data_IF_164235088379
#
_entry.id   IF_164235088379
#
_cell.length_a   1.000
_cell.length_b   1.000
_cell.length_c   1.000
_cell.angle_alpha   90.00
_cell.angle_beta   90.00
_cell.angle_gamma   90.00
#
_symmetry.space_group_name_H-M   'P 1'
#
loop_
_entity.id
_entity.type
_entity.pdbx_description
1 polymer ?
#
# COMPACT_ATOMS: atom_id res chain seq x y z
N UNK A 1 18.43 1.05 -4.00
CA UNK A 1 18.20 2.38 -4.99
C UNK A 1 16.31 2.74 -4.71
N UNK A 2 16.77 3.74 -4.04
CA UNK A 2 14.71 4.36 -3.38
C UNK A 2 13.88 4.80 -4.95
N UNK A 3 13.03 4.60 -5.14
CA UNK A 3 12.03 5.03 -6.20
C UNK A 3 11.10 5.69 -5.97
N UNK A 4 10.44 6.67 -6.83
CA UNK A 4 9.27 7.93 -6.48
C UNK A 4 7.88 6.56 -6.49
N UNK A 5 7.61 5.96 -4.83
CA UNK A 5 5.81 6.08 -5.19
C UNK A 5 5.26 6.68 -4.23
N UNK A 6 4.10 7.11 -4.14
CA UNK A 6 3.82 7.92 -3.45
C UNK A 6 3.77 7.58 -2.16
N UNK A 7 4.23 6.38 -1.40
CA UNK A 7 4.26 5.98 -0.15
C UNK A 7 5.68 6.62 -0.05
N UNK A 8 7.07 6.62 -0.68
CA UNK A 8 8.07 6.89 -0.84
C UNK A 8 8.25 8.83 -1.19
N UNK A 9 7.49 9.27 -1.69
CA UNK A 9 7.34 10.38 -1.18
C UNK A 9 6.43 11.18 -0.01
N UNK A 10 5.87 10.41 0.50
CA UNK A 10 5.42 10.48 1.78
C UNK A 10 5.84 10.63 2.69
N UNK A 11 6.57 9.49 3.07
CA UNK A 11 8.01 9.19 3.82
C UNK A 11 8.79 10.22 4.26
N UNK A 12 9.35 10.86 3.51
CA UNK A 12 10.35 12.46 3.23
C UNK A 12 9.50 13.25 4.40
N UNK A 13 8.41 13.12 4.46
CA UNK A 13 7.80 14.20 4.97
C UNK A 13 7.57 13.83 6.37
N UNK A 14 7.48 12.03 6.64
CA UNK A 14 7.33 11.91 7.73
C UNK A 14 8.11 12.18 8.74
N UNK A 15 7.08 12.70 10.11
CA UNK A 15 8.41 12.94 11.33
C UNK A 15 8.25 11.91 12.76
N UNK A 16 7.19 11.28 12.33
CA UNK A 16 6.93 9.80 13.06
C UNK A 16 7.77 8.81 12.71
N UNK A 17 8.66 8.25 13.97
CA UNK A 17 9.28 7.28 13.36
C UNK A 17 8.38 5.98 13.45
N UNK A 18 7.70 5.84 13.95
CA UNK A 18 7.32 4.39 13.58
C UNK A 18 5.71 4.53 12.54
N UNK A 19 5.92 6.02 12.14
CA UNK A 19 4.79 5.74 10.54
C UNK A 19 6.33 5.50 9.41
N UNK A 20 7.15 6.08 9.63
CA UNK A 20 8.14 5.81 8.72
C UNK A 20 8.56 4.27 8.62
N UNK A 21 8.74 3.54 9.52
CA UNK A 21 9.12 1.94 9.83
C UNK A 21 7.72 1.32 9.38
N UNK A 22 6.20 1.57 9.45
CA UNK A 22 5.40 0.99 8.99
C UNK A 22 5.53 1.13 7.26
N UNK A 23 5.35 2.35 6.72
CA UNK A 23 5.61 2.51 5.78
C UNK A 23 6.71 1.69 5.14
N UNK A 24 7.91 1.79 5.42
CA UNK A 24 8.76 0.86 4.92
C UNK A 24 8.61 -0.35 4.93
N UNK A 25 7.65 -1.31 5.64
CA UNK A 25 7.12 -2.44 5.78
C UNK A 25 6.12 -2.80 4.52
N UNK A 26 5.15 -1.61 4.52
CA UNK A 26 4.30 -1.78 3.06
C UNK A 26 4.69 -2.03 1.85
N UNK A 27 5.74 -1.09 1.80
CA UNK A 27 6.64 -0.72 0.57
C UNK A 27 7.84 -2.12 0.31
N UNK A 28 8.18 -3.11 1.54
CA UNK A 28 8.36 -4.50 1.48
C UNK A 28 7.42 -5.43 0.91
N UNK A 29 6.13 -5.01 1.63
CA UNK A 29 5.39 -5.94 0.69
C UNK A 29 4.72 -6.12 -0.46
N UNK A 30 4.65 -4.49 -0.67
CA UNK A 30 4.36 -4.48 -2.29
C UNK A 30 5.27 -4.80 -3.34
N UNK A 31 6.98 -4.30 -3.03
CA UNK A 31 7.60 -5.15 -3.78
C UNK A 31 7.40 -6.66 -3.92
N UNK A 32 7.23 -6.76 -2.87
CA UNK A 32 6.57 -9.06 -2.97
C UNK A 32 5.87 -9.02 -3.99
N UNK A 33 4.68 -8.37 -3.83
CA UNK A 33 3.50 -8.07 -4.42
C UNK A 33 4.10 -8.13 -6.33
N UNK A 34 4.65 -7.27 -6.38
CA UNK A 34 5.00 -7.21 -7.73
C UNK A 34 6.37 -8.16 -8.23
N UNK A 35 6.97 -8.78 -7.72
CA UNK A 35 7.91 -9.82 -7.97
C UNK A 35 6.74 -11.30 -8.73
N UNK A 36 5.66 -11.35 -7.46
CA UNK A 36 4.98 -12.34 -8.28
C UNK A 36 4.39 -12.34 -9.05
N UNK A 37 3.77 -11.53 -9.03
CA UNK A 37 3.26 -10.83 -10.47
C UNK A 37 3.79 -10.69 -11.42
N UNK A 38 5.44 -10.51 -11.01
CA UNK A 38 6.08 -10.23 -12.80
C UNK A 38 6.33 -11.55 -13.06
N UNK A 39 6.69 -12.76 -12.05
CA UNK A 39 6.80 -14.25 -11.69
C UNK A 39 5.44 -15.10 -12.88
N UNK A 40 4.51 -14.60 -12.64
CA UNK A 40 3.04 -14.96 -13.22
C UNK A 40 3.16 -14.48 -14.85
N UNK A 41 3.13 -12.50 -15.30
CA UNK A 41 3.38 -12.64 -16.07
C UNK A 41 4.27 -13.43 -16.92
N UNK A 42 5.86 -13.73 -16.65
CA UNK A 42 6.60 -13.94 -17.42
C UNK A 42 6.49 -15.07 -17.58
N UNK A 43 5.24 -16.43 -16.98
CA UNK A 43 4.72 -17.58 -17.14
C UNK A 43 3.80 -17.52 -18.37
N UNK A 44 3.05 -16.31 -18.36
CA UNK A 44 2.11 -16.51 -19.46
C UNK A 44 2.60 -15.44 -20.60
N UNK A 45 3.67 -15.57 -20.77
CA UNK A 45 4.10 -14.57 -21.44
C UNK A 45 3.44 -13.37 -21.79
N UNK A 46 3.38 -12.33 -20.96
CA UNK A 46 2.50 -11.25 -20.85
C UNK A 46 3.68 -10.16 -20.85
N UNK A 47 4.16 -9.36 -21.48
CA UNK A 47 5.13 -8.46 -21.39
C UNK A 47 5.03 -7.76 -20.02
N UNK A 48 5.70 -7.50 -19.34
CA UNK A 48 6.18 -6.69 -18.30
C UNK A 48 5.43 -5.16 -18.25
N UNK A 49 5.09 -4.50 -17.82
CA UNK A 49 4.95 -2.91 -17.81
C UNK A 49 6.12 -2.12 -17.42
N UNK A 50 6.98 -1.38 -18.29
CA UNK A 50 7.89 -0.47 -18.14
C UNK A 50 7.91 0.05 -16.48
N UNK A 51 8.99 -0.14 -16.33
CA UNK A 51 8.97 0.75 -14.02
C UNK A 51 9.23 2.46 -14.46
N UNK A 52 8.43 3.23 -13.90
CA UNK A 52 8.96 4.71 -13.77
C UNK A 52 10.05 4.53 -13.42
N UNK A 53 10.92 6.08 -14.11
CA UNK A 53 12.60 5.91 -14.00
C UNK A 53 12.37 6.30 -12.05
N UNK A 54 13.83 6.11 -11.75
CA UNK A 54 14.48 5.83 -10.54
C UNK A 54 14.27 7.71 -10.01
N UNK A 55 13.95 8.26 -9.11
CA UNK A 55 14.20 9.61 -9.06
C UNK A 55 14.93 10.16 -7.61
N UNK A 56 15.00 11.17 -8.01
CA UNK A 56 16.15 11.82 -6.82
C UNK A 56 15.24 12.99 -6.01
N UNK A 57 15.87 12.50 -4.34
CA UNK A 57 15.33 13.03 -3.88
C UNK A 57 15.01 14.84 -3.78
N UNK A 58 14.30 14.99 -4.28
CA UNK A 58 14.10 16.61 -4.34
C UNK A 58 13.27 17.51 -3.45
N UNK A 59 12.15 16.36 -2.72
CA UNK A 59 11.39 16.77 -1.06
C UNK A 59 12.03 17.57 -0.18
N UNK A 60 11.96 19.09 -0.39
CA UNK A 60 12.06 19.67 0.63
C UNK A 60 11.19 19.76 1.53
N UNK A 61 10.93 19.10 3.28
CA UNK A 61 9.76 19.10 4.57
C UNK A 61 9.11 20.57 3.71
N UNK A 62 7.67 20.16 3.09
CA UNK A 62 6.81 21.40 3.43
C UNK A 62 6.23 21.38 5.06
N UNK A 63 6.19 21.83 5.82
CA UNK A 63 5.68 22.36 7.36
C UNK A 63 4.46 21.69 7.19
N UNK A 64 3.81 21.97 6.07
CA UNK A 64 1.91 21.83 6.37
C UNK A 64 1.49 20.86 5.91
N UNK A 65 3.01 19.53 5.62
CA UNK A 65 2.55 17.73 5.50
C UNK A 65 2.51 17.40 7.21
N UNK A 66 1.23 17.12 7.64
CA UNK A 66 1.13 16.62 8.62
C UNK A 66 1.10 15.02 8.93
N UNK A 67 1.41 14.15 10.06
CA UNK A 67 1.84 12.67 10.10
C UNK A 67 0.27 12.37 9.89
N UNK A 68 -0.63 12.74 10.34
CA UNK A 68 -2.10 12.45 10.40
C UNK A 68 -2.47 12.59 9.09
N UNK A 69 -2.26 13.61 8.07
CA UNK A 69 -2.29 13.16 6.64
C UNK A 69 -1.50 12.35 6.08
N UNK A 70 -0.15 11.96 6.21
CA UNK A 70 0.18 10.78 5.74
C UNK A 70 -0.40 10.14 5.83
N UNK A 71 -0.62 9.65 6.85
CA UNK A 71 -1.27 8.34 7.36
C UNK A 71 -2.41 7.98 6.39
N UNK A 72 -3.71 9.08 6.38
CA UNK A 72 -4.64 9.34 5.55
C UNK A 72 -4.43 8.86 4.49
N UNK A 73 -3.56 9.06 3.58
CA UNK A 73 -2.59 9.33 2.19
C UNK A 73 -2.45 7.36 1.87
N UNK A 74 -2.00 7.20 2.81
CA UNK A 74 -2.00 5.45 2.48
C UNK A 74 -3.11 4.74 2.92
N UNK A 75 -3.55 5.07 4.25
CA UNK A 75 -4.54 4.02 4.14
C UNK A 75 -5.61 4.36 3.04
N UNK A 76 -5.87 5.58 2.39
CA UNK A 76 -6.71 5.11 1.53
C UNK A 76 -6.05 4.61 0.37
N UNK A 77 -4.76 4.50 0.38
CA UNK A 77 -3.96 3.35 -0.73
C UNK A 77 -3.73 2.40 -0.90
N UNK A 78 -4.20 1.75 0.99
CA UNK A 78 -4.32 0.53 0.93
C UNK A 78 -5.81 -0.08 0.99
N UNK A 79 -6.70 0.99 1.34
CA UNK A 79 -8.39 0.86 0.86
C UNK A 79 -8.76 0.67 -0.31
N UNK A 80 -7.76 1.36 -1.58
CA UNK A 80 -8.06 1.04 -2.97
C UNK A 80 -7.80 -0.28 -3.56
N UNK A 81 -6.78 -0.81 -2.97
CA UNK A 81 -6.08 -2.23 -3.30
C UNK A 81 -7.11 -3.43 -2.95
N UNK A 82 -7.81 -4.03 -1.87
CA UNK A 82 -8.72 -4.39 -1.12
C UNK A 82 -8.99 -4.83 -2.65
N UNK A 83 -10.42 -3.97 -3.22
CA UNK A 83 -11.58 -4.37 -4.10
C UNK A 83 -10.61 -4.67 -5.43
N UNK A 84 -9.39 -4.35 -5.79
CA UNK A 84 -8.55 -4.51 -7.02
C UNK A 84 -8.61 -5.76 -6.77
N UNK A 85 -7.59 -6.43 -5.84
CA UNK A 85 -7.12 -8.08 -5.55
C UNK A 85 -8.72 -8.92 -5.46
N UNK A 86 -9.59 -8.43 -4.43
CA UNK A 86 -11.00 -9.36 -4.62
C UNK A 86 -11.63 -9.26 -6.43
N UNK A 87 -12.18 -8.36 -6.96
CA UNK A 87 -12.06 -8.67 -8.13
C UNK A 87 -11.51 -9.57 -9.20
N UNK A 88 -9.92 -9.38 -9.10
CA UNK A 88 -9.18 -10.09 -9.81
C UNK A 88 -9.04 -11.36 -8.87
N UNK A 89 -9.02 -11.58 -8.15
CA UNK A 89 -9.82 -13.24 -7.42
C UNK A 89 -10.94 -14.06 -8.22
N UNK A 90 -12.26 -12.92 -7.93
CA UNK A 90 -13.07 -13.52 -8.77
C UNK A 90 -13.47 -13.69 -10.33
N UNK A 91 -12.56 -12.54 -11.05
CA UNK A 91 -12.49 -12.97 -11.96
C UNK A 91 -11.52 -13.90 -13.22
N UNK A 92 -10.44 -14.42 -11.56
CA UNK A 92 -9.62 -15.55 -12.37
C UNK A 92 -10.36 -17.02 -12.34
N UNK A 93 -10.54 -17.52 -14.24
CA UNK A 93 -10.82 -18.65 -14.24
C UNK A 93 -9.53 -19.70 -13.98
N UNK A 94 -8.59 -19.30 -13.88
CA UNK A 94 -7.20 -19.92 -14.27
C UNK A 94 -6.61 -20.25 -12.43
N UNK A 95 -6.78 -21.80 -12.11
CA UNK A 95 -6.87 -21.94 -10.56
C UNK A 95 -5.49 -21.49 -10.42
N UNK A 96 -4.20 -21.49 -10.64
CA UNK A 96 -3.08 -21.07 -10.51
C UNK A 96 -3.43 -19.38 -10.00
N UNK A 97 -3.52 -18.49 -11.28
CA UNK A 97 -3.77 -17.51 -11.19
C UNK A 97 -4.84 -16.79 -9.98
N UNK A 98 -5.58 -17.52 -9.85
CA UNK A 98 -6.88 -17.27 -8.63
C UNK A 98 -5.99 -17.57 -7.13
N UNK A 99 -5.03 -18.67 -7.01
CA UNK A 99 -4.60 -18.94 -6.37
C UNK A 99 -3.67 -17.86 -5.71
N UNK A 100 -2.63 -17.04 -6.57
CA UNK A 100 -2.30 -16.03 -6.61
C UNK A 100 -2.45 -14.58 -5.75
N UNK A 101 -4.27 -14.33 -6.45
CA UNK A 101 -4.95 -13.16 -6.25
C UNK A 101 -5.25 -13.59 -4.70
N UNK A 102 -5.69 -14.76 -4.60
CA UNK A 102 -6.26 -15.36 -3.05
C UNK A 102 -4.97 -14.89 -2.04
N UNK A 103 -4.03 -15.36 -2.54
CA UNK A 103 -2.84 -14.97 -1.39
C UNK A 103 -2.49 -13.27 -1.26
N UNK A 104 -2.04 -12.86 -2.53
CA UNK A 104 -2.12 -11.48 -2.26
C UNK A 104 -3.30 -10.23 -1.41
N UNK A 105 -4.55 -11.16 -1.67
CA UNK A 105 -5.71 -10.28 -1.10
C UNK A 105 -5.78 -10.41 0.25
N UNK A 106 -5.40 -11.65 1.44
CA UNK A 106 -4.66 -12.55 2.41
C UNK A 106 -3.99 -11.03 3.12
N UNK A 107 -3.24 -11.19 2.51
CA UNK A 107 -2.31 -10.13 3.00
C UNK A 107 -2.36 -8.78 3.00
N UNK A 108 -3.09 -8.14 2.26
CA UNK A 108 -3.55 -7.17 1.70
C UNK A 108 -4.90 -6.63 3.17
N UNK A 109 -5.68 -7.76 3.28
CA UNK A 109 -6.38 -7.73 4.31
C UNK A 109 -5.77 -7.73 5.66
N UNK A 110 -4.52 -8.22 5.69
CA UNK A 110 -3.85 -8.19 6.97
C UNK A 110 -3.16 -6.65 7.20
N UNK A 111 -2.47 -6.46 5.87
CA UNK A 111 -2.26 -5.15 5.81
C UNK A 111 -2.81 -3.90 6.12
N UNK A 112 -4.45 -3.88 5.73
CA UNK A 112 -5.19 -2.79 6.18
C UNK A 112 -5.51 -2.99 7.55
N UNK A 113 -5.83 -4.47 8.26
CA UNK A 113 -6.30 -4.24 9.50
C UNK A 113 -5.19 -4.08 10.85
N UNK A 114 -3.86 -4.21 10.44
CA UNK A 114 -2.57 -3.76 11.56
C UNK A 114 -2.63 -2.14 11.15
N UNK A 115 -2.73 -1.92 9.95
CA UNK A 115 -3.10 -0.20 9.41
C UNK A 115 -3.93 0.50 10.23
N UNK A 116 -4.97 -0.08 10.21
CA UNK A 116 -6.31 0.64 10.94
C UNK A 116 -5.63 0.99 12.52
N UNK A 117 -5.51 -0.69 13.14
CA UNK A 117 -5.13 -0.45 14.64
C UNK A 117 -4.05 0.65 14.74
N UNK A 118 -2.72 0.74 13.68
CA UNK A 118 -1.60 1.37 14.01
C UNK A 118 -2.68 3.04 14.43
N UNK A 119 -3.15 3.61 13.14
CA UNK A 119 -3.85 4.57 12.89
C UNK A 119 -4.94 4.88 14.46
N UNK A 120 -5.50 3.91 15.39
CA UNK A 120 -6.16 3.90 15.97
C UNK A 120 -5.63 4.37 17.55
N UNK A 121 -4.25 3.45 17.37
CA UNK A 121 -3.58 3.84 18.73
C UNK A 121 -2.82 5.40 18.84
N UNK A 122 -2.38 5.75 17.59
CA UNK A 122 -2.04 6.78 17.01
C UNK A 122 -3.02 7.84 17.42
N UNK A 123 -4.37 7.91 17.27
CA UNK A 123 -5.64 8.48 17.40
C UNK A 123 -6.07 9.42 15.82
N UNK A 124 -5.22 9.02 15.04
CA UNK A 124 -5.34 9.31 13.56
C UNK A 124 -6.24 8.92 12.43
N UNK A 125 -7.46 7.68 12.64
CA UNK A 125 -8.48 7.08 12.47
C UNK A 125 -9.75 8.21 12.59
N UNK A 126 -10.20 8.55 11.65
CA UNK A 126 -11.56 9.08 11.34
C UNK A 126 -12.88 9.10 12.37
N UNK A 127 -13.08 9.38 13.14
CA UNK A 127 -14.05 9.03 14.35
C UNK A 127 -15.74 9.56 13.71
N UNK A 128 -16.66 8.27 13.44
CA UNK A 128 -17.51 8.75 13.31
C UNK A 128 -18.16 9.82 13.91
N UNK A 129 -19.36 10.35 13.33
CA UNK A 129 -20.21 11.31 14.08
C UNK A 129 -20.90 10.19 15.39
N UNK A 130 -20.89 10.29 16.58
CA UNK A 130 -21.44 9.53 17.20
C UNK A 130 -22.48 9.90 17.09
N UNK A 131 -23.58 9.33 16.80
CA UNK A 131 -25.10 9.43 16.86
C UNK A 131 -25.75 9.37 18.62
N UNK A 132 -26.46 9.94 19.28
CA UNK A 132 -26.65 10.36 20.22
C UNK A 132 -28.58 9.54 19.94
N UNK A 133 -28.62 8.94 20.46
CA UNK A 133 -30.41 8.67 20.46
C UNK A 133 -31.08 9.16 21.34
#
# INVERSE_FOLDING_TARGET
MRRLSLPNYMANFARDSDLKAVIALGQSTIRKHIQELEKLMKKFAIPVPSQPPESENTARPLDAISDRYIYRQILQGIQSFLPVHMVAFQQSVNPEVRKIFKSLLIEEINIYENFVTYGQLKGWVLKPPSFKG
#
